data_IF_472344236090
#
_entry.id   IF_472344236090
#
_cell.length_a   1.000
_cell.length_b   1.000
_cell.length_c   1.000
_cell.angle_alpha   90.00
_cell.angle_beta   90.00
_cell.angle_gamma   90.00
#
_symmetry.space_group_name_H-M   'P 1'
#
loop_
_entity.id
_entity.type
_entity.pdbx_description
1 polymer ?
#
# COMPACT_ATOMS: atom_id res chain seq x y z
N UNK A 1 -22.50 10.33 -0.26
CA UNK A 1 -22.92 9.88 0.82
C UNK A 1 -21.26 9.42 1.45
N UNK A 2 -20.96 9.95 2.37
CA UNK A 2 -19.55 9.50 2.77
C UNK A 2 -20.21 8.58 3.69
N UNK A 3 -19.29 7.44 3.96
CA UNK A 3 -19.48 6.25 4.42
C UNK A 3 -18.78 6.59 6.33
N UNK A 4 -19.69 7.07 7.16
CA UNK A 4 -18.53 7.20 8.64
C UNK A 4 -17.99 5.81 9.24
N UNK A 5 -16.84 6.18 9.58
CA UNK A 5 -15.94 5.30 10.26
C UNK A 5 -16.64 5.33 11.36
N UNK A 6 -16.82 3.18 11.66
CA UNK A 6 -17.49 2.81 13.12
C UNK A 6 -16.49 3.78 14.32
N UNK A 7 -17.58 3.82 15.47
CA UNK A 7 -16.90 4.68 16.97
C UNK A 7 -15.41 3.37 17.03
N UNK A 8 -14.64 4.12 17.78
CA UNK A 8 -13.71 2.74 18.25
C UNK A 8 -12.25 2.92 17.01
N UNK A 9 -12.76 2.94 15.37
CA UNK A 9 -11.88 2.44 14.75
C UNK A 9 -10.64 2.91 14.51
N UNK A 10 -10.35 4.82 14.58
CA UNK A 10 -9.23 5.07 14.57
C UNK A 10 -8.27 4.93 15.95
N UNK A 11 -9.06 4.24 16.78
CA UNK A 11 -7.90 4.19 18.52
C UNK A 11 -7.83 2.86 18.23
N UNK A 12 -8.43 1.88 17.63
CA UNK A 12 -8.17 0.45 17.33
C UNK A 12 -6.89 -0.04 16.40
N UNK A 13 -6.98 0.49 15.55
CA UNK A 13 -5.78 0.90 14.03
C UNK A 13 -4.38 1.63 15.21
N UNK A 14 -4.76 2.67 15.72
CA UNK A 14 -3.30 3.59 15.87
C UNK A 14 -3.01 2.07 17.31
N UNK A 15 -3.72 1.46 18.03
CA UNK A 15 -3.44 0.07 19.17
C UNK A 15 -2.42 -0.55 18.31
N UNK A 16 -3.06 -1.06 17.01
CA UNK A 16 -2.47 -2.24 16.31
C UNK A 16 -0.99 -1.88 16.03
N UNK A 17 -0.77 -0.29 15.21
CA UNK A 17 0.10 0.30 15.08
C UNK A 17 1.59 0.56 15.46
N UNK A 18 0.70 0.68 17.27
CA UNK A 18 2.18 0.74 18.39
C UNK A 18 2.34 -0.75 18.87
N UNK A 19 1.48 -1.69 18.93
CA UNK A 19 1.40 -2.94 18.62
C UNK A 19 2.80 -3.53 17.66
N UNK A 20 3.37 -2.72 17.35
CA UNK A 20 4.05 -3.69 15.74
C UNK A 20 3.74 -3.84 14.56
N UNK A 21 2.00 -4.11 14.84
CA UNK A 21 1.21 -4.98 13.80
C UNK A 21 1.27 -3.70 12.47
N UNK A 22 1.50 -4.24 11.15
CA UNK A 22 1.19 -3.38 10.14
C UNK A 22 0.10 -3.18 9.27
N UNK A 23 -0.21 -2.63 9.10
CA UNK A 23 -2.07 -2.27 9.19
C UNK A 23 -1.55 -1.77 7.25
N UNK A 24 -2.31 -2.78 6.59
CA UNK A 24 -2.59 -2.71 5.09
C UNK A 24 -4.01 -2.36 4.57
N UNK A 25 -4.56 -1.27 3.81
CA UNK A 25 -5.74 -1.00 3.20
C UNK A 25 -5.59 -1.34 1.88
N UNK A 26 -6.42 -2.03 1.67
CA UNK A 26 -6.96 -2.40 -0.45
C UNK A 26 -8.03 -2.30 -0.05
N UNK A 27 -8.41 -1.17 -1.41
CA UNK A 27 -9.77 -0.35 -1.60
C UNK A 27 -9.60 -0.21 -3.09
N UNK A 28 -10.81 -0.57 -3.10
CA UNK A 28 -11.22 -0.15 -4.74
C UNK A 28 -11.52 1.71 -5.11
N UNK A 29 -11.42 2.32 -4.13
CA UNK A 29 -11.73 3.59 -4.07
C UNK A 29 -10.63 4.40 -4.40
N UNK A 30 -10.92 5.56 -5.28
CA UNK A 30 -9.43 6.65 -5.89
C UNK A 30 -8.84 6.50 -4.98
N UNK A 31 -7.86 7.23 -4.91
CA UNK A 31 -6.39 7.05 -4.32
C UNK A 31 -6.36 8.28 -3.16
N UNK A 32 -7.19 9.68 -3.57
CA UNK A 32 -7.21 10.28 -2.82
C UNK A 32 -8.33 10.54 -1.57
N UNK A 33 -9.44 9.93 -2.42
CA UNK A 33 -10.16 8.94 -1.00
C UNK A 33 -9.52 7.70 -0.14
N UNK A 34 -8.58 7.04 -0.51
CA UNK A 34 -8.34 6.22 0.51
C UNK A 34 -7.45 7.07 1.10
N UNK A 35 -6.52 8.29 0.60
CA UNK A 35 -5.54 8.82 1.48
C UNK A 35 -6.47 9.57 2.62
N UNK A 36 -7.25 9.86 2.42
CA UNK A 36 -8.16 10.91 3.47
C UNK A 36 -8.85 9.77 4.32
N UNK A 37 -9.56 8.46 4.09
CA UNK A 37 -9.99 7.50 4.89
C UNK A 37 -8.66 7.47 5.86
N UNK A 38 -7.04 7.09 4.81
CA UNK A 38 -6.18 6.81 5.85
C UNK A 38 -6.01 7.80 7.37
N UNK A 39 -6.09 8.87 6.77
CA UNK A 39 -6.04 9.91 8.05
C UNK A 39 -6.99 9.82 8.81
N UNK A 40 -8.46 9.88 8.51
CA UNK A 40 -9.41 9.65 9.43
C UNK A 40 -9.58 8.17 10.20
N UNK A 41 -9.27 7.43 9.81
CA UNK A 41 -8.86 6.13 10.68
C UNK A 41 -7.07 6.08 11.09
N UNK A 42 -6.60 7.07 11.36
CA UNK A 42 -5.33 6.88 11.62
C UNK A 42 -4.17 5.80 11.12
N UNK A 43 -4.46 5.07 9.95
CA UNK A 43 -3.38 4.23 9.16
C UNK A 43 -2.23 5.09 8.83
N UNK A 44 -2.52 6.53 8.27
CA UNK A 44 -1.44 7.49 8.19
C UNK A 44 -1.62 8.40 9.26
N UNK A 45 -0.32 8.88 10.03
CA UNK A 45 -0.43 9.93 10.54
C UNK A 45 -0.35 11.42 10.28
N UNK A 46 -0.01 12.43 10.33
CA UNK A 46 0.46 13.81 9.72
C UNK A 46 1.99 13.62 10.31
N UNK A 47 2.63 13.08 11.04
CA UNK A 47 3.75 13.29 11.30
C UNK A 47 4.79 11.88 10.83
N UNK A 48 4.02 10.85 9.96
CA UNK A 48 4.49 10.00 8.62
C UNK A 48 4.79 10.54 7.40
N UNK A 49 6.29 10.46 7.01
CA UNK A 49 6.42 9.99 5.92
C UNK A 49 5.38 9.69 4.78
N UNK A 50 5.03 10.24 3.58
CA UNK A 50 4.25 9.39 2.77
C UNK A 50 4.90 9.31 1.49
N UNK A 51 5.06 8.05 0.97
CA UNK A 51 5.43 7.73 0.14
C UNK A 51 4.45 7.29 -1.39
N UNK A 52 4.35 8.42 -2.36
CA UNK A 52 3.15 7.80 -3.43
C UNK A 52 3.97 6.95 -4.68
N UNK A 53 3.17 5.97 -4.84
CA UNK A 53 3.54 5.07 -6.16
C UNK A 53 2.31 5.03 -6.83
N UNK A 54 1.79 6.60 -7.39
CA UNK A 54 0.70 6.57 -7.62
C UNK A 54 0.57 7.23 -9.35
N UNK A 55 -0.10 7.09 -10.25
CA UNK A 55 -0.25 7.51 -11.69
C UNK A 55 -0.10 9.16 -11.40
N UNK A 56 -0.68 10.16 -10.15
CA UNK A 56 -1.12 11.34 -10.28
C UNK A 56 -0.02 11.77 -9.33
N UNK A 57 1.06 11.27 -8.50
CA UNK A 57 1.95 11.38 -7.75
C UNK A 57 2.45 12.74 -8.20
N UNK A 58 2.17 14.12 -7.61
CA UNK A 58 3.42 15.33 -7.91
C UNK A 58 4.55 14.88 -8.01
N UNK A 59 5.12 15.50 -9.37
CA UNK A 59 6.65 15.54 -9.27
C UNK A 59 7.30 14.08 -9.95
N UNK A 60 6.32 13.58 -10.51
CA UNK A 60 7.28 11.86 -11.16
C UNK A 60 6.22 12.26 -13.01
N UNK A 61 7.02 12.62 -13.68
CA UNK A 61 6.97 11.93 -15.23
C UNK A 61 6.78 10.58 -15.38
N UNK A 62 5.44 10.34 -15.18
CA UNK A 62 5.47 8.54 -15.70
C UNK A 62 5.46 8.84 -17.41
N UNK A 63 6.68 7.49 -17.45
CA UNK A 63 6.45 6.95 -19.05
C UNK A 63 5.58 5.96 -18.91
N UNK A 64 4.13 5.87 -19.51
CA UNK A 64 3.27 4.81 -19.07
C UNK A 64 2.98 4.44 -21.07
N UNK A 65 2.48 3.29 -20.78
CA UNK A 65 2.16 2.53 -22.52
C UNK A 65 0.76 3.08 -22.20
N UNK A 66 0.19 2.38 -24.01
CA UNK A 66 -1.44 3.00 -24.11
C UNK A 66 -2.09 2.84 -23.24
N UNK A 67 -2.31 1.63 -22.06
CA UNK A 67 -3.57 1.69 -21.23
C UNK A 67 -2.99 2.05 -19.93
N UNK A 68 -1.99 2.95 -19.82
CA UNK A 68 -1.40 3.90 -18.73
C UNK A 68 -1.00 3.38 -17.75
N UNK A 69 -0.05 1.57 -18.00
CA UNK A 69 0.76 1.38 -17.23
C UNK A 69 2.13 1.84 -16.97
N UNK A 70 2.42 2.20 -15.83
CA UNK A 70 4.05 2.41 -16.15
C UNK A 70 5.24 1.80 -16.62
N UNK A 71 6.20 2.04 -17.47
CA UNK A 71 6.87 0.98 -18.42
C UNK A 71 7.88 0.96 -17.39
N UNK A 72 9.18 -0.27 -17.75
CA UNK A 72 9.68 -0.80 -16.85
C UNK A 72 10.69 -0.28 -16.05
N UNK A 73 11.58 0.58 -17.17
CA UNK A 73 12.31 2.02 -17.17
C UNK A 73 11.79 2.89 -15.94
N UNK A 74 10.48 3.12 -15.95
CA UNK A 74 10.16 4.56 -15.24
C UNK A 74 9.61 3.71 -13.83
N UNK A 75 9.15 2.28 -13.71
CA UNK A 75 8.90 1.47 -12.55
C UNK A 75 10.29 1.33 -11.58
N UNK A 76 11.50 1.23 -11.99
CA UNK A 76 12.61 0.72 -11.78
C UNK A 76 12.69 1.97 -10.89
N UNK A 77 12.84 3.52 -12.20
CA UNK A 77 13.29 4.58 -11.44
C UNK A 77 12.22 5.30 -10.19
N UNK A 78 11.13 4.95 -10.26
CA UNK A 78 10.48 5.06 -9.12
C UNK A 78 10.51 4.74 -8.00
N UNK A 79 10.58 3.03 -8.13
CA UNK A 79 10.58 2.30 -6.97
C UNK A 79 12.18 2.68 -6.52
N UNK A 80 13.35 2.60 -7.10
CA UNK A 80 14.47 2.86 -6.43
C UNK A 80 14.42 4.46 -5.45
N UNK A 81 13.68 5.77 -6.53
CA UNK A 81 13.49 6.75 -5.20
C UNK A 81 12.66 6.15 -4.43
N UNK A 82 11.58 5.18 -4.09
CA UNK A 82 11.12 5.52 -3.37
C UNK A 82 11.62 4.93 -2.15
N UNK A 83 12.35 3.85 -2.35
CA UNK A 83 13.55 2.91 -1.75
C UNK A 83 14.58 3.88 -0.93
N UNK A 84 15.30 4.78 -1.68
CA UNK A 84 15.82 5.78 -1.02
C UNK A 84 15.39 6.49 0.19
N UNK A 85 14.39 6.87 -0.20
CA UNK A 85 13.17 8.27 0.25
C UNK A 85 13.06 7.26 1.90
N UNK A 86 12.23 5.99 1.66
CA UNK A 86 11.81 5.18 2.75
C UNK A 86 12.67 5.09 3.94
N UNK A 87 14.25 4.51 3.07
CA UNK A 87 15.48 4.53 3.86
C UNK A 87 15.60 5.83 5.04
N UNK A 88 15.93 6.80 3.93
CA UNK A 88 16.68 8.26 4.47
C UNK A 88 14.84 8.27 5.77
N UNK A 89 14.02 8.11 5.27
CA UNK A 89 12.98 8.22 6.68
C UNK A 89 13.34 7.75 7.90
N UNK A 90 13.60 6.43 7.50
CA UNK A 90 13.41 5.70 8.34
C UNK A 90 14.99 5.85 9.58
N UNK A 91 15.71 6.40 8.75
CA UNK A 91 17.27 6.96 9.24
C UNK A 91 16.63 8.65 10.29
N UNK A 92 16.15 9.30 9.70
CA UNK A 92 15.09 10.05 10.36
C UNK A 92 14.53 10.12 11.62
N UNK A 93 14.12 8.61 12.00
CA UNK A 93 13.01 8.21 12.80
C UNK A 93 11.95 8.52 12.45
N UNK A 94 11.73 8.49 11.56
CA UNK A 94 10.09 8.82 10.89
C UNK A 94 9.74 7.52 10.57
N UNK A 95 8.32 7.52 10.93
CA UNK A 95 7.40 6.49 10.46
C UNK A 95 6.99 6.71 8.85
N UNK A 96 7.22 5.70 8.03
CA UNK A 96 6.67 5.77 6.92
C UNK A 96 5.32 4.98 6.32
N UNK A 97 4.66 5.77 5.89
CA UNK A 97 3.52 4.66 4.85
C UNK A 97 3.32 5.06 3.24
N UNK A 98 3.67 3.92 2.64
CA UNK A 98 3.20 4.06 1.15
C UNK A 98 1.98 4.12 0.55
N UNK A 99 1.67 4.21 -0.32
CA UNK A 99 0.38 4.57 -1.12
C UNK A 99 0.28 4.08 -2.41
N UNK A 100 -0.33 3.22 -3.35
CA UNK A 100 -0.04 2.38 -3.72
C UNK A 100 -1.76 2.48 -5.37
N UNK A 101 -1.11 2.92 -6.19
CA UNK A 101 -2.70 2.76 -7.30
C UNK A 101 -2.18 0.98 -8.12
N UNK A 102 -3.65 0.45 -9.00
CA UNK A 102 -3.41 -0.05 -9.91
C UNK A 102 -2.47 -0.34 -10.78
N UNK A 103 -2.48 0.52 -11.34
CA UNK A 103 -1.34 0.81 -12.32
C UNK A 103 -0.28 0.84 -12.35
N UNK A 104 0.42 1.14 -11.20
CA UNK A 104 1.62 0.88 -10.18
C UNK A 104 1.74 -0.57 -10.10
N UNK A 105 0.69 -1.26 -9.85
CA UNK A 105 0.63 -2.88 -8.67
C UNK A 105 0.62 -3.65 -10.15
N UNK A 106 0.05 -3.24 -11.19
CA UNK A 106 0.30 -4.20 -12.86
C UNK A 106 1.61 -3.89 -13.29
N UNK A 107 2.15 -2.95 -13.22
CA UNK A 107 3.14 -2.83 -13.65
C UNK A 107 4.44 -3.62 -12.80
N UNK A 108 4.24 -3.45 -11.40
CA UNK A 108 4.84 -4.68 -10.58
C UNK A 108 5.36 -6.14 -10.88
N UNK A 109 3.85 -5.88 -11.37
CA UNK A 109 3.31 -8.21 -11.35
C UNK A 109 3.98 -8.23 -13.29
N UNK A 110 3.81 -7.30 -13.99
CA UNK A 110 3.99 -7.33 -15.36
C UNK A 110 5.78 -7.63 -15.73
N UNK A 111 6.22 -6.84 -14.43
CA UNK A 111 7.99 -6.95 -14.39
C UNK A 111 8.75 -7.54 -13.37
N UNK A 112 7.96 -8.62 -12.71
CA UNK A 112 8.65 -9.39 -11.88
C UNK A 112 9.15 -8.14 -10.44
N UNK A 113 8.42 -6.95 -10.07
CA UNK A 113 9.11 -6.72 -9.24
C UNK A 113 8.45 -6.68 -7.45
N UNK A 114 7.76 -7.77 -7.21
CA UNK A 114 7.32 -7.78 -6.04
C UNK A 114 8.08 -8.08 -4.95
N UNK A 115 9.57 -8.48 -5.29
CA UNK A 115 10.71 -8.42 -3.96
C UNK A 115 10.74 -7.00 -3.66
N UNK A 116 11.08 -5.87 -5.03
CA UNK A 116 11.22 -4.53 -4.19
C UNK A 116 10.06 -3.85 -3.68
N UNK A 117 8.58 -4.24 -3.95
CA UNK A 117 7.83 -3.39 -3.56
C UNK A 117 7.87 -4.25 -2.24
N UNK A 118 8.12 -5.34 -1.68
CA UNK A 118 8.18 -5.87 -0.14
C UNK A 118 9.35 -5.48 0.36
N UNK A 119 10.01 -5.12 0.12
CA UNK A 119 11.07 -3.99 0.15
C UNK A 119 11.17 -2.70 1.05
N UNK A 120 10.31 -2.21 -0.01
CA UNK A 120 9.26 -1.00 0.46
C UNK A 120 8.58 -0.95 1.71
N UNK A 121 7.67 -2.43 1.68
CA UNK A 121 6.30 -2.60 2.42
C UNK A 121 7.18 -2.97 3.75
N UNK A 122 8.17 -3.72 3.91
CA UNK A 122 8.88 -3.74 4.95
C UNK A 122 9.64 -2.79 6.02
N UNK A 123 9.83 -1.83 5.43
CA UNK A 123 10.28 -0.20 5.62
C UNK A 123 8.44 0.50 6.30
N UNK A 124 7.69 0.09 5.83
CA UNK A 124 6.46 1.08 6.21
C UNK A 124 5.50 0.27 7.53
N UNK A 125 5.37 1.36 8.22
CA UNK A 125 4.10 0.90 9.13
C UNK A 125 2.83 0.64 8.48
N UNK A 126 2.49 1.22 7.65
CA UNK A 126 1.08 0.76 6.97
C UNK A 126 1.43 0.77 5.38
N UNK A 127 0.43 0.66 4.80
CA UNK A 127 0.46 0.41 3.36
C UNK A 127 -1.60 0.72 2.88
N UNK A 128 -1.47 1.26 1.76
CA UNK A 128 -2.34 1.65 1.05
C UNK A 128 -2.27 1.40 -0.48
N UNK A 129 -2.94 0.20 -0.72
CA UNK A 129 -3.60 -0.23 -1.95
C UNK A 129 -4.60 0.04 -2.64
N UNK A 130 -4.81 1.45 -3.41
CA UNK A 130 -6.28 1.75 -4.03
C UNK A 130 -6.23 1.69 -5.49
N UNK A 131 -7.80 1.63 -5.61
CA UNK A 131 -7.91 1.03 -7.22
C UNK A 131 -7.98 -0.15 -7.66
N UNK A 132 -7.33 -1.13 -6.63
CA UNK A 132 -7.11 -2.47 -6.73
C UNK A 132 -8.58 -3.56 -6.82
N UNK A 133 -8.82 -4.24 -7.83
CA UNK A 133 -9.60 -5.25 -7.94
C UNK A 133 -9.84 -6.59 -7.08
N UNK A 134 -10.50 -7.20 -6.80
CA UNK A 134 -10.45 -8.24 -5.76
C UNK A 134 -9.70 -9.35 -6.50
N UNK A 135 -9.15 -9.83 -7.42
CA UNK A 135 -7.99 -10.60 -7.78
C UNK A 135 -7.01 -9.89 -7.42
N UNK A 136 -6.43 -8.61 -7.56
CA UNK A 136 -5.51 -7.69 -7.13
C UNK A 136 -4.95 -7.66 -5.56
N UNK A 137 -6.43 -7.60 -5.07
CA UNK A 137 -6.06 -7.86 -3.74
C UNK A 137 -5.63 -9.50 -3.25
N UNK A 138 -6.64 -10.68 -3.80
CA UNK A 138 -5.85 -11.56 -3.24
C UNK A 138 -4.09 -11.83 -3.73
N UNK A 139 -3.83 -11.17 -5.07
CA UNK A 139 -2.58 -11.18 -5.37
C UNK A 139 -1.19 -10.88 -4.02
N UNK A 140 -1.94 -9.47 -3.88
CA UNK A 140 -1.31 -8.60 -2.62
C UNK A 140 -0.90 -9.49 -1.37
N UNK A 141 -1.97 -10.46 -1.17
CA UNK A 141 -1.92 -11.18 -0.22
C UNK A 141 -0.86 -12.77 -0.09
N UNK A 142 -1.05 -12.60 -0.94
CA UNK A 142 -0.06 -13.96 -1.92
C UNK A 142 1.30 -13.75 -1.94
N UNK A 143 2.01 -12.52 -2.20
CA UNK A 143 3.02 -12.12 -2.40
C UNK A 143 3.37 -11.72 -1.16
N UNK A 144 2.85 -11.01 0.17
CA UNK A 144 3.14 -10.99 1.47
C UNK A 144 3.39 -12.77 1.98
N UNK A 145 2.85 -13.23 2.07
CA UNK A 145 2.73 -14.53 2.62
C UNK A 145 3.81 -15.73 2.25
N UNK A 146 4.10 -15.40 0.69
CA UNK A 146 4.96 -16.16 -0.22
C UNK A 146 6.64 -15.90 0.08
N UNK A 147 6.39 -14.40 0.59
CA UNK A 147 7.68 -14.00 0.71
C UNK A 147 8.42 -13.37 1.85
N UNK A 148 7.05 -13.54 2.95
CA UNK A 148 7.40 -13.12 4.63
C UNK A 148 7.82 -14.66 5.47
N UNK A 149 8.52 -14.60 6.04
CA UNK A 149 8.94 -16.01 6.90
C UNK A 149 8.11 -16.40 7.69
N UNK A 150 7.93 -17.53 8.12
CA UNK A 150 6.99 -18.53 8.31
C UNK A 150 6.65 -18.30 9.97
N UNK A 151 7.03 -16.93 10.76
CA UNK A 151 7.12 -16.79 11.89
C UNK A 151 6.05 -15.16 11.18
N UNK A 152 5.93 -15.00 10.75
CA UNK A 152 4.99 -13.98 10.35
C UNK A 152 3.59 -14.26 9.92
N UNK A 153 2.59 -14.10 10.59
CA UNK A 153 1.20 -14.14 10.31
C UNK A 153 0.87 -13.12 9.83
N UNK A 154 -0.50 -13.08 8.99
CA UNK A 154 -1.15 -12.39 8.34
C UNK A 154 -2.78 -12.57 8.61
N UNK A 155 -3.29 -12.12 8.40
CA UNK A 155 -5.02 -11.66 8.99
C UNK A 155 -5.46 -10.76 7.71
N UNK A 156 -6.94 -11.34 7.07
CA UNK A 156 -7.47 -10.32 5.73
C UNK A 156 -8.45 -10.57 6.68
N UNK A 157 -9.01 -9.02 6.35
CA UNK A 157 -10.55 -8.86 6.85
C UNK A 157 -11.39 -7.62 5.38
N UNK A 158 -12.88 -8.40 5.74
CA UNK A 158 -13.26 -7.92 4.39
C UNK A 158 -14.69 -8.47 4.86
N UNK A 159 -15.91 -7.42 4.45
CA UNK A 159 -17.31 -7.75 4.52
C UNK A 159 -17.80 -7.99 3.33
N UNK A 160 -17.09 -7.68 2.02
CA UNK A 160 -17.72 -7.80 0.95
C UNK A 160 -17.47 -8.52 0.28
N UNK A 161 -18.35 -9.24 -1.35
CA UNK A 161 -17.77 -10.21 -2.27
C UNK A 161 -16.62 -10.06 -2.83
N UNK A 162 -16.32 -9.17 -3.37
CA UNK A 162 -14.71 -8.38 -3.71
C UNK A 162 -13.62 -8.94 -2.85
N UNK A 163 -13.76 -9.02 -1.61
CA UNK A 163 -12.80 -9.57 -0.57
C UNK A 163 -12.42 -11.29 0.00
N UNK A 164 -13.59 -11.91 -0.91
CA UNK A 164 -13.60 -13.44 -0.35
C UNK A 164 -12.14 -13.95 -1.06
N UNK A 165 -12.01 -13.58 -2.44
CA UNK A 165 -11.06 -13.73 -2.54
C UNK A 165 -9.40 -13.42 -1.69
N UNK A 166 -9.33 -12.62 -1.50
CA UNK A 166 -8.28 -12.45 -0.37
C UNK A 166 -8.11 -12.66 0.63
N UNK A 167 -9.47 -13.15 1.53
CA UNK A 167 -10.11 -13.94 2.46
C UNK A 167 -9.04 -15.69 2.54
N UNK A 168 -9.26 -15.78 1.21
CA UNK A 168 -9.25 -17.00 0.88
C UNK A 168 -7.84 -17.81 0.89
N UNK A 169 -6.83 -16.56 0.89
CA UNK A 169 -5.44 -16.59 0.33
C UNK A 169 -4.65 -16.90 1.74
#
# INVERSE_FOLDING_TARGET
IEDKLQDGVPECISSLRKGGIKVWVLTGDKVDTAINIGYACQVISPDMKVIQLTSNAKGISLEVDKDGIPTQMCLNAVLAKALAEGEKAVKDGLEVVAVLDTYFLTSIEMYGKGQDLLKLANMCKSFIAARVSPDQKGQIVTLVRNNSPDTVVTLAIGDGANDVNMIQK
#
